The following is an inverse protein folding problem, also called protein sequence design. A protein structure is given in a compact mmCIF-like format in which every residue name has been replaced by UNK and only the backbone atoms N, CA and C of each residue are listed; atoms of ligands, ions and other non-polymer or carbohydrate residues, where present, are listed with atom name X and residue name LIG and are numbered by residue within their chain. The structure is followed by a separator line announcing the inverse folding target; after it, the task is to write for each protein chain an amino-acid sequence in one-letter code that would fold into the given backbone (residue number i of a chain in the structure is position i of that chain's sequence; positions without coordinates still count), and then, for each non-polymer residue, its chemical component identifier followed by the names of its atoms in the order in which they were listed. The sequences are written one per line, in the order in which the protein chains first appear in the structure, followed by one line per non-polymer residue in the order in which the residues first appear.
data_IF_398220699420
#
_entry.id   IF_398220699420
#
_cell.length_a   1.000
_cell.length_b   1.000
_cell.length_c   1.000
_cell.angle_alpha   90.00
_cell.angle_beta   90.00
_cell.angle_gamma   90.00
#
_symmetry.space_group_name_H-M   'P 1'
#
loop_
_entity.id
_entity.type
_entity.pdbx_description
1 polymer ?
#
# COMPACT_ATOMS: atom_id res chain seq x y z
N UNK A 1 -19.52 -11.70 -20.88
CA UNK A 1 -19.50 -11.40 -19.25
C UNK A 1 -18.64 -9.83 -18.98
N UNK A 2 -19.85 -9.31 -18.59
CA UNK A 2 -19.21 -7.58 -18.83
C UNK A 2 -18.77 -7.68 -17.30
N UNK A 3 -17.61 -7.07 -17.10
CA UNK A 3 -16.97 -7.02 -15.74
C UNK A 3 -16.94 -5.83 -15.34
N UNK A 4 -18.36 -5.11 -15.48
CA UNK A 4 -18.40 -3.52 -14.66
C UNK A 4 -17.98 -3.42 -13.44
N UNK A 5 -16.87 -4.35 -13.00
CA UNK A 5 -16.30 -3.30 -11.60
C UNK A 5 -16.00 -1.90 -11.45
N UNK A 6 -16.67 -1.01 -11.03
CA UNK A 6 -16.84 0.64 -10.93
C UNK A 6 -15.38 0.61 -9.04
N UNK A 7 -14.47 1.23 -9.63
CA UNK A 7 -14.21 1.76 -8.41
C UNK A 7 -13.93 3.24 -8.24
N UNK A 8 -14.59 3.61 -6.90
CA UNK A 8 -14.77 5.54 -6.75
C UNK A 8 -12.67 5.56 -6.95
N UNK A 9 -12.75 6.52 -7.46
CA UNK A 9 -11.23 6.96 -7.43
C UNK A 9 -11.37 8.83 -7.28
N UNK A 10 -10.93 8.89 -5.82
CA UNK A 10 -10.33 10.09 -4.84
C UNK A 10 -9.41 10.57 -5.35
N UNK A 11 -8.91 12.21 -6.02
CA UNK A 11 -7.53 12.09 -5.95
C UNK A 11 -7.61 14.14 -5.35
N UNK A 12 -6.14 13.69 -4.68
CA UNK A 12 -6.11 14.90 -3.96
C UNK A 12 -4.40 15.35 -4.15
N UNK A 13 -3.85 16.58 -4.51
CA UNK A 13 -2.22 16.57 -4.19
C UNK A 13 -1.91 16.80 -2.51
N UNK A 14 -2.65 17.34 -1.96
CA UNK A 14 -2.82 16.90 -0.26
C UNK A 14 -2.45 15.91 0.58
N UNK A 15 -1.33 15.06 1.04
CA UNK A 15 -0.93 13.88 0.94
C UNK A 15 -1.81 13.62 2.14
N UNK A 16 -2.14 14.95 3.35
CA UNK A 16 -2.35 14.63 4.56
C UNK A 16 -4.15 14.49 4.34
N UNK A 17 -4.85 15.28 3.51
CA UNK A 17 -6.33 14.70 3.07
C UNK A 17 -6.46 13.56 2.48
N UNK A 18 -5.44 12.89 1.71
CA UNK A 18 -5.66 11.60 1.47
C UNK A 18 -5.68 10.49 2.61
N UNK A 19 -4.19 10.99 3.56
CA UNK A 19 -4.43 10.23 4.89
C UNK A 19 -5.97 9.61 5.93
N UNK A 20 -6.30 11.29 5.70
CA UNK A 20 -7.77 11.76 6.16
C UNK A 20 -8.76 10.77 5.51
N UNK A 21 -8.78 10.47 4.69
CA UNK A 21 -10.07 9.88 3.30
C UNK A 21 -9.59 8.51 3.64
N UNK A 22 -8.54 8.17 4.10
CA UNK A 22 -8.33 6.49 4.31
C UNK A 22 -8.47 5.94 5.61
N UNK A 23 -8.04 7.28 6.79
CA UNK A 23 -9.06 6.92 8.30
C UNK A 23 -10.19 7.07 8.27
N UNK A 24 -10.83 7.76 7.80
CA UNK A 24 -12.42 7.62 7.48
C UNK A 24 -13.33 6.52 7.03
N UNK A 25 -12.44 5.71 5.97
CA UNK A 25 -13.00 5.07 5.59
C UNK A 25 -12.38 3.48 6.31
N UNK A 26 -11.88 3.44 7.46
CA UNK A 26 -11.08 2.35 8.04
C UNK A 26 -11.91 2.70 9.47
N UNK A 27 -12.54 3.70 9.69
CA UNK A 27 -13.17 4.07 10.61
C UNK A 27 -14.78 3.58 10.79
N UNK A 28 -15.18 3.21 9.42
CA UNK A 28 -16.62 2.51 9.13
C UNK A 28 -16.42 1.06 8.58
N UNK A 29 -15.38 0.73 8.59
CA UNK A 29 -15.00 -1.05 7.54
C UNK A 29 -14.84 -1.61 8.59
N UNK A 30 -15.36 -2.73 8.69
CA UNK A 30 -14.72 -4.23 9.49
C UNK A 30 -13.34 -4.37 9.22
N UNK A 31 -12.65 -3.91 10.09
CA UNK A 31 -11.13 -4.31 10.33
C UNK A 31 -10.77 -5.11 10.95
N UNK A 32 -11.79 -5.93 11.14
CA UNK A 32 -11.52 -7.24 12.26
C UNK A 32 -10.06 -8.28 10.88
N UNK A 33 -8.98 -8.62 11.56
CA UNK A 33 -8.06 -9.48 10.92
C UNK A 33 -7.93 -8.74 9.57
N UNK A 34 -7.93 -7.56 9.12
CA UNK A 34 -7.35 -6.29 8.11
C UNK A 34 -5.89 -6.86 8.03
N UNK A 35 -5.51 -6.39 6.94
CA UNK A 35 -3.96 -6.30 6.41
C UNK A 35 -3.74 -5.04 5.23
N UNK A 36 -2.33 -5.00 5.64
CA UNK A 36 -1.92 -3.94 4.15
C UNK A 36 -0.51 -4.56 3.64
N UNK A 37 -1.06 -4.17 2.40
CA UNK A 37 -0.09 -4.45 1.19
C UNK A 37 0.84 -3.64 0.54
N UNK A 38 2.35 -3.77 0.35
CA UNK A 38 2.66 -2.43 0.55
C UNK A 38 3.48 -3.07 -0.87
N UNK A 39 3.73 -1.78 -2.14
CA UNK A 39 4.17 -1.60 -3.08
C UNK A 39 4.80 -0.25 -3.14
N UNK A 40 6.44 -0.38 -3.91
CA UNK A 40 7.20 0.77 -3.78
C UNK A 40 8.21 0.26 -5.11
N UNK A 41 8.95 1.75 -5.13
CA UNK A 41 9.95 1.44 -6.23
C UNK A 41 11.06 2.36 -4.90
N UNK A 42 12.16 1.73 -4.71
CA UNK A 42 13.06 2.55 -3.75
C UNK A 42 14.17 2.68 -4.18
N UNK A 43 14.21 3.97 -4.38
CA UNK A 43 15.89 4.42 -5.34
C UNK A 43 16.83 4.90 -4.64
N UNK A 44 16.91 5.29 -3.55
CA UNK A 44 17.99 5.67 -2.49
C UNK A 44 18.22 5.19 -1.46
N UNK A 45 19.52 4.82 -0.65
CA UNK A 45 20.13 4.88 0.12
C UNK A 45 19.20 4.66 1.51
N UNK A 46 19.08 6.04 1.07
CA UNK A 46 18.35 7.28 2.63
C UNK A 46 16.63 6.73 2.67
N UNK A 47 16.25 6.33 1.72
CA UNK A 47 14.65 6.07 1.48
C UNK A 47 14.62 4.70 2.35
N UNK A 48 15.57 3.95 1.62
CA UNK A 48 15.86 2.51 2.59
C UNK A 48 16.39 2.20 3.28
N UNK A 49 17.05 2.74 4.35
CA UNK A 49 17.32 3.01 5.55
C UNK A 49 16.03 3.45 6.16
N UNK A 50 15.24 4.67 5.96
CA UNK A 50 13.93 4.86 7.03
C UNK A 50 13.05 4.18 6.48
N UNK A 51 12.77 3.24 5.33
CA UNK A 51 11.94 1.71 4.87
C UNK A 51 12.15 0.95 6.08
N UNK A 52 13.65 0.35 6.33
CA UNK A 52 13.91 -0.90 6.92
C UNK A 52 13.73 -0.44 8.77
N UNK A 53 13.75 0.93 9.08
CA UNK A 53 12.99 1.03 10.65
C UNK A 53 11.57 0.76 10.47
N UNK A 54 10.91 0.76 9.72
CA UNK A 54 9.47 0.89 9.76
C UNK A 54 9.03 -0.88 9.45
N UNK A 55 9.97 -1.59 8.39
CA UNK A 55 9.84 -2.80 7.85
C UNK A 55 11.31 -3.53 7.68
N UNK A 56 11.82 -3.61 9.54
CA UNK A 56 12.52 -4.67 9.29
C UNK A 56 13.45 -5.75 8.50
N UNK A 57 12.04 -6.50 8.02
CA UNK A 57 12.55 -7.74 7.38
C UNK A 57 11.79 -7.49 5.84
N UNK A 58 11.62 -6.39 5.36
CA UNK A 58 11.31 -6.02 4.35
C UNK A 58 11.64 -6.66 2.85
N UNK A 59 10.44 -7.46 2.22
CA UNK A 59 10.68 -7.82 1.19
C UNK A 59 10.73 -7.21 0.24
N UNK A 60 11.65 -7.79 -0.84
CA UNK A 60 12.40 -7.15 -1.92
C UNK A 60 12.93 -7.58 -2.89
N UNK A 61 12.93 -7.03 -4.47
CA UNK A 61 13.81 -7.93 -5.32
C UNK A 61 14.24 -6.40 -6.49
N UNK A 62 15.42 -7.06 -6.74
CA UNK A 62 16.08 -5.87 -7.87
C UNK A 62 15.01 -5.28 -8.75
N UNK A 63 15.21 -3.86 -9.26
CA UNK A 63 13.98 -3.96 -10.00
C UNK A 63 14.50 -4.18 -11.34
N UNK A 64 13.23 -4.35 -12.42
CA UNK A 64 13.31 -4.90 -13.68
C UNK A 64 14.29 -4.17 -14.65
N UNK A 65 15.47 -5.31 -15.17
CA UNK A 65 16.61 -4.35 -16.28
C UNK A 65 17.95 -4.65 -15.38
N UNK A 66 18.04 -4.89 -13.96
CA UNK A 66 19.23 -4.46 -13.28
C UNK A 66 19.87 -6.07 -12.43
N UNK A 67 21.20 -5.92 -12.34
CA UNK A 67 21.64 -6.78 -11.65
C UNK A 67 20.69 -7.72 -10.50
N UNK A 68 20.63 -9.16 -10.65
CA UNK A 68 19.70 -9.48 -10.22
C UNK A 68 20.25 -9.89 -8.40
N UNK A 69 18.74 -9.55 -7.17
CA UNK A 69 19.11 -9.72 -6.16
C UNK A 69 18.09 -9.66 -5.42
N UNK A 70 18.05 -10.58 -4.05
CA UNK A 70 16.10 -10.21 -3.39
C UNK A 70 16.60 -10.49 -2.28
N UNK A 71 15.44 -9.89 -0.98
CA UNK A 71 15.60 -10.55 0.55
C UNK A 71 15.59 -11.84 0.75
N UNK A 72 15.33 -12.45 0.04
CA UNK A 72 14.76 -13.91 -0.08
C UNK A 72 16.41 -14.89 -0.23
N UNK A 73 17.02 -13.98 -0.86
CA UNK A 73 19.01 -14.64 -1.16
C UNK A 73 19.41 -14.29 -0.50
N UNK A 74 19.33 -13.51 0.69
CA UNK A 74 19.84 -12.52 1.56
C UNK A 74 20.98 -11.51 1.12
N UNK A 75 20.51 -11.19 -0.11
CA UNK A 75 21.16 -9.67 -0.52
C UNK A 75 21.69 -8.75 -0.24
N UNK A 76 22.22 -7.42 -0.20
CA UNK A 76 22.36 -6.56 0.25
C UNK A 76 21.71 -5.39 -0.44
N UNK A 77 20.33 -5.25 -0.10
CA UNK A 77 19.86 -4.43 -1.16
C UNK A 77 20.61 -2.99 -1.18
N UNK A 78 21.23 -2.20 -0.74
CA UNK A 78 22.17 -1.21 -0.68
C UNK A 78 22.91 -1.19 -2.37
N UNK A 79 23.15 -2.44 -2.54
CA UNK A 79 24.01 -2.71 -3.64
C UNK A 79 23.14 -3.01 -4.76
N UNK A 80 21.82 -3.72 -4.94
CA UNK A 80 20.98 -3.71 -5.81
C UNK A 80 19.66 -2.88 -6.17
N UNK A 81 20.03 -1.48 -5.59
CA UNK A 81 19.22 -0.38 -5.81
C UNK A 81 18.61 0.03 -7.27
N UNK A 82 18.04 0.77 -8.15
CA UNK A 82 16.87 0.35 -7.22
C UNK A 82 16.12 -1.14 -7.08
N UNK A 83 15.25 -1.42 -6.03
CA UNK A 83 14.57 -2.30 -5.67
C UNK A 83 13.01 -1.77 -5.90
N UNK A 84 12.56 -2.91 -6.15
CA UNK A 84 10.98 -2.80 -5.91
C UNK A 84 10.89 -3.76 -4.27
N UNK A 85 10.11 -2.93 -3.84
CA UNK A 85 8.94 -3.84 -2.71
C UNK A 85 7.72 -4.21 -3.04
N UNK A 86 7.47 -5.25 -3.15
CA UNK A 86 6.37 -6.30 -2.80
C UNK A 86 5.80 -7.23 -1.69
N UNK A 87 5.33 -6.31 -0.66
CA UNK A 87 5.65 -7.36 1.02
C UNK A 87 4.50 -7.21 1.25
N UNK A 88 3.78 -8.29 1.75
CA UNK A 88 2.40 -8.26 2.49
C UNK A 88 1.98 -8.53 3.30
N UNK A 89 0.86 -8.92 3.63
CA UNK A 89 0.30 -9.66 5.19
C UNK A 89 0.72 -8.78 6.48
N UNK A 90 0.72 -7.28 6.13
CA UNK A 90 1.38 -6.34 7.33
C UNK A 90 -0.05 -5.59 8.26
N UNK A 91 0.22 -5.61 9.74
CA UNK A 91 -0.68 -4.86 10.11
C UNK A 91 -1.11 -3.57 9.74
N UNK A 92 -2.44 -2.69 9.77
CA UNK A 92 -2.74 -2.15 9.45
C UNK A 92 -1.94 -0.55 9.33
N UNK A 93 -1.45 -0.68 10.74
CA UNK A 93 -1.37 0.90 11.61
C UNK A 93 0.62 1.00 11.01
N UNK A 94 1.38 0.21 10.08
CA UNK A 94 2.70 0.14 9.29
C UNK A 94 2.19 1.33 8.40
N UNK A 95 0.85 1.19 7.29
CA UNK A 95 0.54 1.93 6.53
C UNK A 95 0.96 3.49 6.26
N UNK A 96 0.86 4.19 7.29
CA UNK A 96 1.25 5.59 7.66
C UNK A 96 3.12 5.87 7.86
N UNK A 97 3.50 4.89 8.71
CA UNK A 97 4.84 5.55 8.84
C UNK A 97 5.55 4.91 7.68
N UNK A 98 4.86 3.72 6.98
CA UNK A 98 5.89 3.16 5.38
C UNK A 98 5.67 4.38 4.60
N UNK A 99 4.28 5.13 4.23
CA UNK A 99 4.17 6.11 3.51
C UNK A 99 5.23 7.31 3.66
N UNK A 100 5.44 7.67 4.87
CA UNK A 100 6.43 8.82 5.43
C UNK A 100 7.83 8.74 5.10
N UNK A 101 8.06 7.14 5.39
CA UNK A 101 9.51 6.80 4.97
C UNK A 101 9.50 7.11 3.60
N UNK A 102 8.94 6.66 2.65
CA UNK A 102 8.94 6.49 1.54
C UNK A 102 9.30 7.90 0.98
N UNK A 103 8.46 9.39 1.50
CA UNK A 103 8.53 10.47 0.72
C UNK A 103 10.19 10.81 0.33
N UNK A 104 10.46 11.49 -0.77
CA UNK A 104 9.50 11.47 -2.40
C UNK A 104 8.87 10.40 -2.97
N UNK A 105 9.73 8.82 -2.95
CA UNK A 105 9.35 8.00 -3.99
C UNK A 105 7.98 7.51 -4.13
N UNK A 106 7.24 7.34 -5.05
CA UNK A 106 6.05 6.65 -5.11
C UNK A 106 5.86 5.01 -4.52
N UNK A 107 4.51 4.65 -4.13
CA UNK A 107 4.19 3.85 -3.68
C UNK A 107 2.64 3.63 -3.75
N UNK A 108 2.14 1.88 -3.55
CA UNK A 108 0.97 2.17 -3.37
C UNK A 108 0.48 0.99 -1.93
N UNK A 109 -0.17 1.73 -0.95
CA UNK A 109 -0.43 0.43 -0.09
C UNK A 109 -2.05 0.04 0.02
N UNK A 110 -2.35 -1.16 -0.19
CA UNK A 110 -3.76 -1.85 -0.13
C UNK A 110 -3.96 -2.62 1.33
N UNK A 111 -4.92 -1.99 1.66
CA UNK A 111 -5.57 -1.98 2.68
C UNK A 111 -6.63 -3.08 2.34
N UNK A 112 -6.42 -4.46 2.99
CA UNK A 112 -7.11 -5.91 2.88
C UNK A 112 -8.13 -5.68 3.84
N UNK A 113 -9.76 -5.34 3.84
CA UNK A 113 -10.34 -5.75 4.80
C UNK A 113 -11.36 -6.81 4.86
N UNK A 114 -11.92 -6.88 6.05
CA UNK A 114 -12.88 -7.92 5.93
C UNK A 114 -14.44 -7.65 5.46
N UNK A 115 -14.72 -6.55 5.72
CA UNK A 115 -16.05 -6.06 5.12
C UNK A 115 -15.96 -4.39 4.94
N UNK A 116 -16.84 -4.29 4.32
CA UNK A 116 -17.52 -2.87 4.36
C UNK A 116 -19.35 -3.19 4.75
N UNK A 117 -19.46 -1.95 5.40
CA UNK A 117 -21.17 -2.37 6.41
C UNK A 117 -22.11 -1.64 5.29
N UNK A 118 -23.30 -2.81 5.47
CA UNK A 118 -24.63 -1.94 4.58
C UNK A 118 -24.61 -0.46 5.00
N UNK A 119 -25.44 -0.25 4.03
CA UNK A 119 -25.75 1.51 3.77
C UNK A 119 -27.50 1.52 2.87
N UNK A 120 -28.27 1.28 4.00
CA UNK A 120 -29.94 1.09 3.55
C UNK A 120 -30.24 2.34 3.03
N UNK A 121 -30.07 3.27 3.20
CA UNK A 121 -30.65 4.47 2.79
C UNK A 121 -30.13 4.76 1.31
N UNK A 122 -28.71 4.05 0.82
CA UNK A 122 -28.45 4.60 -0.30
C UNK A 122 -28.55 2.95 -1.17
N UNK A 123 -29.20 1.47 -0.66
CA UNK A 123 -29.27 0.88 -1.01
C UNK A 123 -28.15 -0.06 -1.34
N UNK A 124 -26.97 0.11 -0.76
CA UNK A 124 -26.00 -0.50 -0.27
C UNK A 124 -25.95 -2.00 0.31
N UNK A 125 -25.61 -3.22 -0.01
CA UNK A 125 -25.62 -4.21 1.22
C UNK A 125 -24.72 -4.38 1.72
N UNK A 126 -24.36 -5.36 2.59
CA UNK A 126 -22.95 -5.90 3.55
C UNK A 126 -21.86 -5.72 2.02
N UNK A 127 -20.54 -5.64 2.48
CA UNK A 127 -19.58 -6.58 1.03
C UNK A 127 -18.64 -7.07 1.69
N UNK A 128 -18.54 -8.37 1.57
CA UNK A 128 -17.49 -9.48 2.12
C UNK A 128 -15.92 -9.03 1.27
N UNK A 129 -14.78 -9.80 2.47
CA UNK A 129 -13.75 -9.16 1.82
C UNK A 129 -13.28 -9.57 0.50
N UNK A 130 -13.89 -10.19 0.19
CA UNK A 130 -13.34 -10.36 -1.93
C UNK A 130 -13.52 -8.55 -2.66
N UNK A 131 -14.46 -7.78 -1.95
CA UNK A 131 -14.49 -6.56 -2.32
C UNK A 131 -14.39 -5.82 -1.66
N UNK A 132 -13.89 -5.82 -0.36
CA UNK A 132 -13.69 -5.08 0.73
C UNK A 132 -11.48 -4.79 0.72
N UNK A 133 -11.34 -3.65 0.07
CA UNK A 133 -10.31 -3.16 0.02
C UNK A 133 -9.97 -1.53 -0.85
N UNK A 134 -9.55 -1.12 -0.15
CA UNK A 134 -9.03 0.32 -0.44
C UNK A 134 -7.44 0.52 -0.97
N UNK A 135 -7.13 1.28 -1.89
CA UNK A 135 -5.81 1.52 -2.55
C UNK A 135 -5.66 3.06 -2.09
N UNK A 136 -4.19 3.45 -1.24
CA UNK A 136 -3.58 4.94 -1.34
C UNK A 136 -2.58 4.70 -2.12
N UNK A 137 -2.60 5.16 -3.34
CA UNK A 137 -1.17 5.66 -3.82
C UNK A 137 -0.61 6.96 -3.78
N UNK A 138 0.54 7.45 -3.62
CA UNK A 138 0.90 8.55 -3.16
C UNK A 138 2.44 8.11 -4.55
N UNK A 139 2.51 9.94 -5.04
CA UNK A 139 3.86 10.35 -5.53
C UNK A 139 3.55 9.89 -7.25
N UNK A 140 2.46 9.35 -7.17
CA UNK A 140 2.10 8.38 -8.74
C UNK A 140 2.67 9.36 -9.71
N UNK A 141 3.09 9.24 -10.78
CA UNK A 141 3.58 9.95 -11.57
C UNK A 141 2.62 10.08 -12.60
N UNK A 142 1.50 8.91 -13.10
CA UNK A 142 -0.03 9.10 -13.70
C UNK A 142 -0.35 7.31 -13.16
N UNK A 143 -1.87 7.62 -13.38
CA UNK A 143 -2.66 6.85 -13.42
C UNK A 143 -2.95 6.60 -14.53
#
# INVERSE_FOLDING_TARGET
MSNSDAAAVLRTPDLARALRAVRTLLDIADTTGGEVDFEAVIRSPEVLARVREVLPALKWSAAAGREHGSSDAGDDPVRCLPVSVFDLCHPLDLAEPFVAALCPDPAAVRFDLNAWPEVPEAGLEYVSQKYAYLTLSVNSRYL
#
